data_IF_546920743535
#
_entry.id   IF_546920743535
#
_cell.length_a   1.000
_cell.length_b   1.000
_cell.length_c   1.000
_cell.angle_alpha   90.00
_cell.angle_beta   90.00
_cell.angle_gamma   90.00
#
_symmetry.space_group_name_H-M   'P 1'
#
loop_
_entity.id
_entity.type
_entity.pdbx_description
1 polymer ?
#
# COMPACT_ATOMS: atom_id res chain seq x y z
N UNK A 1 -1.58 -3.88 9.49
CA UNK A 1 -1.82 -2.56 10.14
C UNK A 1 -1.29 -2.52 10.99
N UNK A 2 -1.05 -1.32 11.30
CA UNK A 2 0.60 -0.67 12.31
C UNK A 2 -0.01 -0.01 13.57
N UNK A 3 -0.29 -0.47 14.92
CA UNK A 3 -0.72 -0.13 16.41
C UNK A 3 0.08 0.37 17.28
N UNK A 4 0.25 1.30 17.80
CA UNK A 4 1.51 1.72 19.04
C UNK A 4 3.06 1.24 17.84
N UNK A 5 3.17 2.04 16.78
CA UNK A 5 4.20 1.68 16.18
C UNK A 5 4.84 0.40 15.91
N UNK A 6 3.84 -0.44 15.90
CA UNK A 6 4.34 -1.92 16.03
C UNK A 6 3.07 -2.67 14.71
N UNK A 7 3.71 -3.67 13.86
CA UNK A 7 2.97 -4.30 13.22
C UNK A 7 1.67 -5.73 13.82
N UNK A 8 0.58 -5.24 13.53
CA UNK A 8 0.15 -6.13 14.50
C UNK A 8 -0.75 -6.96 13.42
N UNK A 9 -1.15 -6.75 11.98
CA UNK A 9 -1.94 -7.92 10.74
C UNK A 9 -1.48 -7.17 9.53
N UNK A 10 -1.54 -8.22 8.68
CA UNK A 10 -1.58 -8.53 7.39
C UNK A 10 -2.41 -9.31 6.56
N UNK A 11 -3.12 -8.88 6.01
CA UNK A 11 -3.67 -9.36 4.45
C UNK A 11 -2.95 -9.14 3.43
N UNK A 12 -3.83 -10.10 2.21
CA UNK A 12 -3.46 -9.61 1.19
C UNK A 12 -4.78 -9.81 -0.18
N UNK A 13 -5.26 -9.09 -0.82
CA UNK A 13 -6.29 -9.35 -2.28
C UNK A 13 -5.53 -9.65 -3.29
N UNK A 14 -5.70 -10.47 -4.23
CA UNK A 14 -5.01 -10.61 -5.33
C UNK A 14 -5.89 -9.90 -6.32
N UNK A 15 -5.92 -8.29 -6.21
CA UNK A 15 -6.23 -7.39 -6.99
C UNK A 15 -5.96 -6.43 -7.07
N UNK A 16 -5.04 -5.37 -8.24
CA UNK A 16 -4.49 -4.49 -8.15
C UNK A 16 -4.59 -3.62 -9.75
N UNK A 17 -3.32 -2.64 -9.61
CA UNK A 17 -3.52 -1.81 -11.01
C UNK A 17 -3.63 -2.63 -12.18
N UNK A 18 -3.18 -3.98 -12.33
CA UNK A 18 -3.05 -4.76 -13.27
C UNK A 18 -4.67 -4.99 -14.06
N UNK A 19 -5.87 -5.26 -12.96
CA UNK A 19 -7.05 -5.47 -12.77
C UNK A 19 -7.61 -4.17 -13.88
N UNK A 20 -7.25 -2.76 -13.07
CA UNK A 20 -8.12 -1.35 -13.93
C UNK A 20 -7.67 -1.70 -15.79
N UNK A 21 -6.47 -1.80 -15.75
CA UNK A 21 -5.52 -2.36 -17.29
C UNK A 21 -6.82 -3.11 -17.82
N UNK A 22 -6.85 -4.48 -17.43
CA UNK A 22 -7.61 -5.39 -17.71
C UNK A 22 -9.50 -5.42 -18.54
N UNK A 23 -9.69 -4.68 -17.30
CA UNK A 23 -11.16 -4.04 -17.29
C UNK A 23 -11.05 -2.83 -18.63
N UNK A 24 -10.07 -1.60 -18.31
CA UNK A 24 -9.67 -0.99 -19.60
C UNK A 24 -9.72 -1.88 -21.13
N UNK A 25 -8.59 -2.63 -21.23
CA UNK A 25 -8.53 -3.62 -22.32
C UNK A 25 -9.57 -3.94 -23.01
N UNK A 26 -10.47 -4.50 -21.71
CA UNK A 26 -12.05 -5.28 -22.40
C UNK A 26 -12.93 -4.17 -22.65
N UNK A 27 -13.31 -2.90 -21.78
CA UNK A 27 -13.99 -2.28 -22.20
C UNK A 27 -14.02 -1.28 -23.10
N UNK A 28 -12.73 -0.91 -23.91
CA UNK A 28 -12.37 -0.47 -24.78
C UNK A 28 -12.10 -1.00 -26.32
N UNK A 29 -12.09 -2.34 -26.23
CA UNK A 29 -11.46 -2.95 -27.03
C UNK A 29 -10.26 -3.10 -27.57
N UNK A 30 -9.51 -2.56 -26.83
CA UNK A 30 -7.80 -2.44 -26.78
C UNK A 30 -6.61 -2.94 -26.09
N UNK A 31 -5.64 -3.04 -26.97
CA UNK A 31 -4.69 -3.62 -26.76
C UNK A 31 -4.43 -3.45 -24.93
N UNK A 32 -4.08 -4.77 -24.16
CA UNK A 32 -3.28 -4.44 -22.75
C UNK A 32 -2.34 -3.10 -23.33
N UNK A 33 -1.25 -3.00 -23.99
CA UNK A 33 -0.17 -2.22 -23.45
C UNK A 33 -1.01 -0.17 -24.05
N UNK A 34 -1.95 -0.51 -24.63
CA UNK A 34 -2.46 0.67 -25.41
C UNK A 34 -3.81 1.07 -23.94
N UNK A 35 -4.01 0.06 -23.32
CA UNK A 35 -5.20 0.42 -21.98
C UNK A 35 -3.96 0.82 -20.68
N UNK A 36 -2.80 0.30 -20.74
CA UNK A 36 -1.81 0.83 -19.40
C UNK A 36 -1.30 2.18 -19.70
N UNK A 37 -0.94 2.36 -21.77
CA UNK A 37 -1.01 4.19 -22.14
C UNK A 37 -1.86 4.96 -21.31
N UNK A 38 -3.10 4.64 -21.74
CA UNK A 38 -4.30 5.35 -21.26
C UNK A 38 -4.66 5.72 -19.77
N UNK A 39 -4.25 4.54 -19.64
CA UNK A 39 -4.61 4.52 -17.63
C UNK A 39 -3.78 5.52 -17.24
N UNK A 40 -2.27 5.58 -17.48
CA UNK A 40 -1.23 6.58 -16.84
C UNK A 40 -1.43 7.40 -17.35
N UNK A 41 -2.21 8.28 -18.78
CA UNK A 41 -1.89 8.95 -19.01
C UNK A 41 -3.10 10.16 -19.16
N UNK A 42 -4.50 9.54 -18.67
CA UNK A 42 -5.67 9.64 -18.66
C UNK A 42 -6.91 9.20 -17.62
N UNK A 43 -6.29 8.58 -17.00
CA UNK A 43 -6.64 7.92 -15.67
C UNK A 43 -7.38 8.88 -14.81
N UNK A 44 -8.57 8.77 -14.06
CA UNK A 44 -9.32 8.84 -13.15
C UNK A 44 -10.15 8.01 -12.39
N UNK A 45 -9.92 7.72 -11.22
CA UNK A 45 -11.00 7.34 -10.56
C UNK A 45 -12.41 8.46 -9.78
N UNK A 46 -12.43 9.81 -10.25
CA UNK A 46 -13.59 10.56 -10.18
C UNK A 46 -13.84 11.05 -11.35
N UNK A 47 -15.06 11.13 -11.57
CA UNK A 47 -15.69 12.29 -12.52
C UNK A 47 -15.09 13.69 -12.60
N UNK A 48 -14.94 14.03 -13.90
CA UNK A 48 -14.23 15.36 -14.08
C UNK A 48 -15.50 15.99 -14.96
N UNK A 49 -15.81 17.69 -14.76
CA UNK A 49 -16.63 18.44 -15.63
C UNK A 49 -16.56 17.93 -16.71
N UNK A 50 -15.49 18.17 -17.51
CA UNK A 50 -15.12 18.03 -18.78
C UNK A 50 -14.79 16.69 -19.49
N UNK A 51 -14.80 15.77 -18.94
CA UNK A 51 -14.74 14.46 -19.31
C UNK A 51 -15.76 13.78 -20.56
N UNK A 52 -16.76 14.60 -20.37
CA UNK A 52 -17.69 13.81 -21.40
C UNK A 52 -17.63 15.07 -22.93
N UNK A 53 -16.60 15.74 -22.61
CA UNK A 53 -15.82 16.76 -23.86
C UNK A 53 -14.74 16.44 -24.36
N UNK A 54 -13.73 15.91 -23.44
CA UNK A 54 -12.57 15.55 -23.75
C UNK A 54 -12.36 14.11 -24.29
N UNK A 55 -12.24 14.17 -25.51
CA UNK A 55 -11.97 13.02 -26.29
C UNK A 55 -10.86 12.67 -26.24
N UNK A 56 -10.26 10.95 -26.32
CA UNK A 56 -9.40 10.53 -26.37
C UNK A 56 -9.15 9.42 -27.51
N UNK A 57 -8.53 9.25 -28.10
CA UNK A 57 -7.94 8.67 -29.09
C UNK A 57 -7.62 6.86 -28.79
N UNK A 58 -8.33 5.94 -29.10
CA UNK A 58 -7.75 4.39 -29.22
C UNK A 58 -7.89 3.95 -30.56
N UNK A 59 -6.83 2.62 -30.25
CA UNK A 59 -6.68 2.36 -31.00
C UNK A 59 -7.45 0.41 -31.36
N UNK A 60 -8.83 0.43 -31.40
CA UNK A 60 -9.81 -0.58 -30.73
C UNK A 60 -8.68 -2.28 -32.14
N UNK A 61 -9.17 -3.50 -31.07
CA UNK A 61 -8.07 -4.55 -31.64
C UNK A 61 -9.65 -5.08 -32.44
N UNK A 62 -9.27 -5.57 -34.07
CA UNK A 62 -9.76 -5.68 -35.17
C UNK A 62 -11.19 -4.97 -35.62
N UNK A 63 -10.61 -4.49 -36.87
CA UNK A 63 -11.22 -4.15 -38.01
C UNK A 63 -10.17 -3.61 -38.96
N UNK A 64 -9.84 -4.23 -40.29
CA UNK A 64 -9.22 -3.62 -41.49
C UNK A 64 -9.74 -2.25 -41.49
N UNK A 65 -8.60 -1.99 -40.75
CA UNK A 65 -8.70 0.00 -40.93
C UNK A 65 -8.14 0.78 -39.72
N UNK A 66 -6.57 0.82 -39.57
CA UNK A 66 -6.00 1.11 -38.60
C UNK A 66 -6.60 2.43 -38.18
N UNK A 67 -7.74 2.89 -38.37
CA UNK A 67 -8.61 3.95 -37.80
C UNK A 67 -8.65 4.04 -36.37
N UNK A 68 -7.79 5.25 -35.55
CA UNK A 68 -8.03 5.60 -34.47
C UNK A 68 -9.54 6.16 -34.42
N UNK A 69 -10.36 5.59 -33.21
CA UNK A 69 -11.52 5.30 -32.61
C UNK A 69 -11.44 7.14 -31.65
N UNK A 70 -12.02 7.56 -31.36
CA UNK A 70 -12.41 8.99 -30.47
C UNK A 70 -13.35 8.55 -29.32
N UNK A 71 -13.12 8.49 -28.38
CA UNK A 71 -13.76 8.07 -27.24
C UNK A 71 -13.99 9.31 -26.35
N UNK A 72 -15.16 9.45 -25.06
CA UNK A 72 -14.70 10.30 -24.78
C UNK A 72 -14.31 9.88 -23.27
N UNK A 73 -13.21 10.85 -22.51
CA UNK A 73 -13.05 10.38 -21.60
C UNK A 73 -13.32 9.89 -20.15
N UNK A 74 -15.18 9.91 -20.23
CA UNK A 74 -16.06 9.81 -19.53
C UNK A 74 -16.20 8.13 -19.34
N UNK A 75 -16.19 7.53 -20.40
CA UNK A 75 -16.03 6.50 -20.47
C UNK A 75 -15.13 5.57 -20.13
N UNK A 76 -13.85 5.72 -19.72
CA UNK A 76 -12.52 5.36 -19.37
C UNK A 76 -12.90 5.75 -18.24
N UNK A 77 -13.62 6.82 -17.43
CA UNK A 77 -13.18 7.54 -15.91
C UNK A 77 -14.47 6.38 -15.35
N UNK A 78 -15.40 5.75 -16.04
CA UNK A 78 -16.13 4.88 -15.58
C UNK A 78 -15.74 3.28 -15.61
N UNK A 79 -15.05 3.02 -16.37
CA UNK A 79 -14.56 1.51 -15.76
C UNK A 79 -13.42 1.63 -15.09
N UNK A 80 -12.56 2.70 -15.09
CA UNK A 80 -11.57 2.53 -13.57
C UNK A 80 -12.53 3.12 -12.38
N UNK A 81 -13.38 3.97 -12.27
CA UNK A 81 -13.93 3.89 -10.93
C UNK A 81 -14.81 2.60 -11.07
N UNK A 82 -15.75 2.09 -11.99
CA UNK A 82 -16.10 0.89 -10.95
C UNK A 82 -15.12 -0.36 -10.50
N UNK A 83 -14.02 -0.32 -11.09
CA UNK A 83 -12.88 -1.27 -10.54
C UNK A 83 -12.07 -0.66 -8.93
N UNK A 84 -11.99 0.68 -9.30
CA UNK A 84 -11.66 1.36 -7.80
C UNK A 84 -12.93 1.03 -6.88
N UNK A 85 -13.52 1.53 -7.38
CA UNK A 85 -14.91 1.71 -5.82
C UNK A 85 -14.78 -0.42 -5.56
N UNK A 86 -14.85 -1.01 -6.08
CA UNK A 86 -15.04 -2.73 -6.04
C UNK A 86 -13.44 -3.38 -5.04
N UNK A 87 -12.54 -2.10 -5.35
CA UNK A 87 -11.04 -2.97 -4.44
C UNK A 87 -11.23 -2.45 -3.35
N UNK A 88 -11.57 -1.25 -3.19
CA UNK A 88 -11.53 -0.70 -1.72
C UNK A 88 -12.48 -0.98 -0.96
N UNK A 89 -13.77 -1.42 -1.20
CA UNK A 89 -15.04 -2.05 -0.73
C UNK A 89 -14.64 -3.24 -0.59
N UNK A 90 -13.96 -4.36 -1.06
CA UNK A 90 -12.93 -5.55 -0.79
C UNK A 90 -12.28 -5.22 -0.02
N UNK A 91 -11.06 -4.24 0.32
CA UNK A 91 -10.22 -3.90 1.45
C UNK A 91 -11.05 -3.50 2.37
N UNK A 92 -11.58 -2.58 2.23
CA UNK A 92 -12.91 -2.21 3.70
C UNK A 92 -13.12 -3.46 4.27
N UNK A 93 -13.98 -4.88 3.53
CA UNK A 93 -14.67 -5.57 4.15
C UNK A 93 -13.71 -6.55 4.66
N UNK A 94 -12.36 -6.47 4.17
CA UNK A 94 -11.23 -7.61 4.79
C UNK A 94 -10.64 -7.03 6.13
N UNK A 95 -10.95 -5.70 5.77
CA UNK A 95 -10.01 -5.12 7.11
C UNK A 95 -11.28 -5.03 8.43
N UNK A 96 -12.38 -4.73 7.90
CA UNK A 96 -13.71 -5.19 8.84
C UNK A 96 -13.64 -6.84 9.58
N UNK A 97 -13.52 -8.05 8.46
CA UNK A 97 -13.39 -9.37 8.86
C UNK A 97 -12.17 -9.38 9.99
N UNK A 98 -10.77 -8.48 9.72
CA UNK A 98 -10.21 -9.11 10.47
C UNK A 98 -10.35 -8.46 11.93
N UNK A 99 -11.12 -7.68 12.35
CA UNK A 99 -11.53 -7.49 13.73
C UNK A 99 -10.53 -6.12 14.11
N UNK A 100 -9.12 -5.66 13.28
CA UNK A 100 -8.60 -4.72 13.49
C UNK A 100 -9.29 -3.25 12.66
N UNK A 101 -10.32 -3.09 11.87
CA UNK A 101 -11.08 -1.97 11.70
C UNK A 101 -10.98 -0.64 12.37
N UNK A 102 -11.39 -0.76 13.84
CA UNK A 102 -11.24 -0.12 14.95
C UNK A 102 -10.15 0.87 15.61
N UNK A 103 -8.61 -0.64 15.29
CA UNK A 103 -7.45 -0.28 15.76
C UNK A 103 -6.87 0.39 14.57
N UNK A 104 -7.39 0.40 13.02
CA UNK A 104 -6.55 0.97 12.16
C UNK A 104 -6.83 2.49 12.82
N UNK A 105 -5.86 3.43 13.53
CA UNK A 105 -6.34 4.68 13.42
C UNK A 105 -7.26 5.55 12.22
N UNK A 106 -7.57 6.45 12.51
CA UNK A 106 -7.80 8.00 11.81
C UNK A 106 -7.71 7.88 10.58
N UNK A 107 -6.39 7.48 10.00
CA UNK A 107 -5.82 7.49 8.48
C UNK A 107 -4.84 6.16 8.29
N UNK A 108 -5.44 6.21 6.72
CA UNK A 108 -4.65 5.39 6.17
C UNK A 108 -3.72 5.99 5.21
N UNK A 109 -2.63 4.64 4.91
CA UNK A 109 -1.55 5.41 3.95
C UNK A 109 -1.65 4.55 2.12
N UNK A 110 -2.26 5.21 1.16
CA UNK A 110 -2.03 4.41 -0.03
C UNK A 110 -0.66 4.69 0.02
N UNK A 111 0.10 3.16 -0.86
CA UNK A 111 1.62 3.82 -1.47
C UNK A 111 0.95 3.05 -2.42
N UNK A 112 2.30 2.11 -3.44
CA UNK A 112 2.88 1.36 -4.55
C UNK A 112 2.56 2.29 -5.97
N UNK A 113 2.85 1.42 -7.08
CA UNK A 113 2.60 2.43 -8.58
C UNK A 113 1.25 2.80 -8.56
N UNK A 114 -0.19 1.76 -8.36
CA UNK A 114 -1.28 2.48 -8.70
C UNK A 114 -1.77 3.43 -7.47
N UNK A 115 -1.40 3.67 -6.78
CA UNK A 115 -1.64 4.80 -5.69
C UNK A 115 -1.58 5.89 -6.42
N UNK A 116 -1.30 6.23 -7.49
CA UNK A 116 -0.72 7.69 -7.97
C UNK A 116 -2.00 8.12 -9.08
N UNK A 117 -2.72 7.18 -9.42
CA UNK A 117 -4.23 7.52 -10.14
C UNK A 117 -5.15 8.21 -9.69
N UNK A 118 -4.81 9.18 -10.58
CA UNK A 118 -6.08 10.68 -9.63
C UNK A 118 -7.28 10.32 -9.78
N UNK A 119 -7.53 10.49 -8.39
CA UNK A 119 -8.73 10.72 -7.74
C UNK A 119 -9.30 9.51 -6.82
N UNK A 120 -7.88 8.71 -6.78
CA UNK A 120 -7.90 7.69 -5.73
C UNK A 120 -7.50 8.14 -4.51
N UNK A 121 -7.53 8.90 -4.02
CA UNK A 121 -7.18 9.38 -2.31
C UNK A 121 -8.63 9.71 -1.78
N UNK A 122 -9.21 10.31 -2.53
CA UNK A 122 -10.62 10.71 -2.47
C UNK A 122 -11.71 9.97 -2.73
N UNK A 123 -11.65 9.05 -3.51
CA UNK A 123 -12.60 7.54 -4.15
C UNK A 123 -11.96 6.76 -2.46
N UNK A 124 -10.64 6.39 -2.05
CA UNK A 124 -10.77 5.70 -0.74
C UNK A 124 -11.16 6.55 0.28
N UNK A 125 -11.40 7.88 1.19
CA UNK A 125 -11.46 8.72 1.69
C UNK A 125 -13.04 8.50 2.00
N UNK A 126 -13.86 8.27 0.74
CA UNK A 126 -15.44 8.27 0.42
C UNK A 126 -15.61 6.56 1.06
N UNK A 127 -14.98 5.91 0.25
CA UNK A 127 -15.57 4.20 1.01
C UNK A 127 -14.67 3.86 2.08
N UNK A 128 -13.79 4.02 2.81
CA UNK A 128 -12.96 3.37 3.96
C UNK A 128 -13.60 4.55 4.90
N UNK A 129 -13.93 5.56 4.95
CA UNK A 129 -14.70 6.40 5.50
C UNK A 129 -13.61 7.10 6.73
N UNK A 130 -12.23 6.71 6.13
CA UNK A 130 -10.91 7.45 7.11
C UNK A 130 -10.31 8.69 6.61
N UNK A 131 -9.33 9.54 6.80
CA UNK A 131 -7.98 9.95 6.25
C UNK A 131 -7.47 8.99 5.02
N UNK A 132 -7.24 9.92 4.12
CA UNK A 132 -6.40 8.80 2.99
C UNK A 132 -5.45 10.05 2.78
N UNK A 133 -4.15 9.35 2.87
CA UNK A 133 -2.82 9.87 2.08
C UNK A 133 -2.29 9.22 1.53
N UNK A 134 -1.29 9.94 0.24
CA UNK A 134 -0.49 9.07 -0.52
C UNK A 134 1.02 8.66 0.12
N UNK A 135 1.72 7.56 0.45
CA UNK A 135 3.01 7.31 0.99
C UNK A 135 4.42 7.38 -0.16
N UNK A 136 5.27 7.72 -0.04
CA UNK A 136 6.40 7.75 -0.38
C UNK A 136 7.55 7.83 0.61
N UNK A 137 8.99 6.96 -0.45
CA UNK A 137 10.01 6.66 0.64
C UNK A 137 10.52 8.25 1.15
N UNK A 138 10.73 8.20 1.96
CA UNK A 138 11.41 9.92 2.70
C UNK A 138 12.62 9.53 3.50
N UNK A 139 13.48 10.34 3.21
CA UNK A 139 14.39 10.80 4.01
C UNK A 139 16.01 9.55 3.91
N UNK A 140 16.04 9.22 2.48
CA UNK A 140 16.82 8.21 2.19
C UNK A 140 17.80 8.94 1.27
N UNK A 141 19.55 8.99 1.74
CA UNK A 141 20.25 9.42 0.98
C UNK A 141 20.48 8.39 -0.12
N UNK A 142 20.88 9.73 -1.03
CA UNK A 142 21.64 9.20 -2.47
C UNK A 142 20.12 8.25 -3.34
N UNK A 143 18.93 8.78 -3.20
CA UNK A 143 18.38 8.12 -4.02
C UNK A 143 17.69 8.55 -5.07
N UNK A 144 17.35 8.05 -6.11
CA UNK A 144 17.67 8.80 -7.94
C UNK A 144 15.49 9.64 -7.50
N UNK A 145 15.83 10.30 -8.15
CA UNK A 145 14.34 11.10 -8.45
C UNK A 145 12.86 10.21 -8.71
N UNK A 146 13.55 9.54 -9.91
CA UNK A 146 12.66 8.54 -10.30
C UNK A 146 12.34 7.23 -8.98
N UNK A 147 13.20 7.12 -8.35
CA UNK A 147 13.22 6.11 -7.22
C UNK A 147 12.36 6.95 -6.19
N UNK A 148 12.07 8.08 -6.10
CA UNK A 148 11.44 8.93 -4.67
C UNK A 148 9.79 8.64 -4.49
N UNK A 149 9.00 8.25 -5.85
CA UNK A 149 7.65 7.59 -6.25
C UNK A 149 7.24 6.64 -5.38
N UNK A 150 5.77 6.26 -5.07
CA UNK A 150 5.27 5.41 -3.90
C UNK A 150 4.97 4.02 -5.22
N UNK A 151 5.61 4.17 -5.98
CA UNK A 151 6.08 2.78 -6.70
C UNK A 151 7.09 2.15 -6.11
N UNK A 152 8.46 3.36 -5.40
CA UNK A 152 9.18 2.09 -4.76
C UNK A 152 9.60 2.17 -3.70
N UNK A 153 8.38 2.24 -2.56
CA UNK A 153 7.98 2.33 -1.61
C UNK A 153 8.68 0.85 -0.68
N UNK A 154 8.10 -0.14 -1.54
CA UNK A 154 8.31 -1.81 -1.28
C UNK A 154 9.95 -1.88 -1.25
N UNK A 155 10.63 -2.04 -2.15
CA UNK A 155 12.29 -2.40 -2.32
C UNK A 155 12.89 -0.48 -1.53
N UNK A 156 12.79 0.57 -1.32
CA UNK A 156 13.54 1.70 -0.55
C UNK A 156 13.27 1.30 1.24
N UNK A 157 11.99 0.48 1.43
CA UNK A 157 11.40 0.10 2.70
C UNK A 157 12.09 -1.55 3.09
N UNK A 158 12.38 -2.05 1.94
CA UNK A 158 13.48 -3.45 2.03
C UNK A 158 14.87 -3.13 2.70
N UNK A 159 15.39 -2.08 1.67
CA UNK A 159 17.04 -1.10 2.14
C UNK A 159 17.01 -0.78 3.33
N UNK A 160 16.18 -0.11 3.79
CA UNK A 160 16.36 0.47 5.14
C UNK A 160 15.82 -0.43 6.39
N UNK A 161 15.31 -1.27 6.04
CA UNK A 161 14.53 -2.73 7.01
C UNK A 161 15.12 -2.41 8.15
N UNK A 162 16.39 -3.00 7.89
CA UNK A 162 17.43 -3.78 8.59
C UNK A 162 18.00 -2.55 9.68
N UNK A 163 17.91 -1.52 9.57
CA UNK A 163 18.31 -0.24 10.11
C UNK A 163 16.79 0.01 11.34
N UNK A 164 15.52 -0.31 10.67
CA UNK A 164 14.60 0.01 11.56
C UNK A 164 14.30 -1.47 12.51
N UNK A 165 14.42 -2.70 11.99
CA UNK A 165 14.10 -3.41 12.94
C UNK A 165 15.08 -3.94 14.09
N UNK A 166 15.91 -3.21 14.69
CA UNK A 166 16.62 -3.20 15.48
C UNK A 166 15.73 -2.45 16.62
N UNK A 167 14.98 -1.02 16.80
CA UNK A 167 14.13 -0.72 17.10
C UNK A 167 12.50 -1.80 17.24
N UNK A 168 12.29 -2.19 16.72
CA UNK A 168 11.57 -3.83 16.84
C UNK A 168 11.70 -4.61 17.99
N UNK A 169 13.12 -4.75 18.08
CA UNK A 169 13.83 -5.90 18.77
C UNK A 169 13.70 -5.12 20.04
N UNK A 170 14.18 -4.33 20.55
CA UNK A 170 14.68 -3.59 22.03
C UNK A 170 12.98 -3.21 22.75
N UNK A 171 11.70 -3.75 21.97
CA UNK A 171 10.94 -3.46 23.11
C UNK A 171 10.53 -4.47 23.67
N UNK A 172 11.13 -5.97 23.32
CA UNK A 172 11.05 -7.51 24.08
C UNK A 172 12.30 -7.50 25.09
N UNK A 173 13.41 -6.33 25.02
CA UNK A 173 14.36 -6.77 26.66
C UNK A 173 13.52 -6.04 27.85
N UNK A 174 12.34 -5.26 28.09
CA UNK A 174 11.94 -5.32 28.85
C UNK A 174 10.96 -6.18 29.81
N UNK A 175 11.22 -7.59 29.37
CA UNK A 175 10.40 -8.38 30.00
C UNK A 175 10.96 -9.83 30.06
N UNK A 176 12.54 -9.79 30.17
CA UNK A 176 13.23 -11.11 30.88
C UNK A 176 13.27 -10.73 32.26
N UNK A 177 12.36 -11.15 32.67
CA UNK A 177 11.93 -11.85 33.94
C UNK A 177 12.94 -12.57 34.50
N UNK A 178 13.50 -11.73 35.52
CA UNK A 178 14.16 -12.44 36.68
C UNK A 178 13.93 -14.17 36.29
N UNK A 179 14.29 -15.12 36.07
CA UNK A 179 14.61 -16.02 35.67
C UNK A 179 15.80 -16.33 37.25
N UNK A 180 14.99 -16.72 38.58
CA UNK A 180 15.22 -16.99 39.50
C UNK A 180 15.58 -18.94 38.75
N UNK A 181 16.92 -18.77 38.22
CA UNK A 181 17.27 -20.07 38.17
C UNK A 181 17.95 -20.64 39.47
N UNK A 182 17.46 -21.56 40.15
CA UNK A 182 17.66 -21.98 41.70
C UNK A 182 19.39 -22.45 41.27
N UNK A 183 19.99 -21.78 41.44
CA UNK A 183 21.53 -22.26 41.48
C UNK A 183 22.73 -21.30 41.72
N UNK A 184 22.86 -21.21 42.95
CA UNK A 184 23.76 -20.11 43.75
C UNK A 184 23.97 -19.06 42.58
N UNK A 185 23.74 -18.15 42.35
CA UNK A 185 24.45 -16.52 42.28
C UNK A 185 25.44 -16.16 42.64
N UNK A 186 26.57 -15.63 41.56
CA UNK A 186 27.54 -15.68 42.29
C UNK A 186 28.11 -14.48 43.22
N UNK A 187 27.11 -14.27 44.50
CA UNK A 187 27.58 -13.84 45.59
C UNK A 187 26.95 -14.92 46.72
N UNK A 188 26.07 -15.85 46.33
CA UNK A 188 26.33 -17.01 47.14
C UNK A 188 28.06 -17.82 47.31
N UNK A 189 28.30 -17.63 45.92
CA UNK A 189 29.88 -18.13 46.29
C UNK A 189 30.67 -17.58 47.45
N UNK A 190 30.15 -16.16 46.74
CA UNK A 190 31.31 -14.82 48.08
C UNK A 190 31.49 -14.59 49.49
N UNK A 191 29.76 -15.08 49.70
CA UNK A 191 29.43 -15.31 51.07
C UNK A 191 30.16 -16.77 51.77
N UNK A 192 30.17 -17.72 51.16
CA UNK A 192 30.81 -18.92 51.49
C UNK A 192 32.21 -19.14 51.69
N UNK A 193 33.01 -18.31 50.45
CA UNK A 193 34.33 -17.52 50.75
C UNK A 193 34.56 -16.78 51.60
N UNK A 194 34.05 -16.28 52.34
CA UNK A 194 34.57 -15.18 53.20
C UNK A 194 33.93 -16.08 54.62
N UNK A 195 33.14 -17.01 54.43
CA UNK A 195 32.80 -17.81 55.91
C UNK A 195 34.06 -19.03 56.08
N UNK A 196 34.74 -19.56 55.14
CA UNK A 196 35.69 -20.22 55.22
C UNK A 196 37.18 -19.99 55.31
N UNK A 197 37.38 -17.88 55.14
CA UNK A 197 38.36 -17.70 55.51
C UNK A 197 38.83 -16.77 56.46
N UNK A 198 37.38 -16.52 57.32
CA UNK A 198 37.73 -16.07 58.21
C UNK A 198 36.87 -16.60 59.79
#
# INVERSE_FOLDING_TARGET
VFSEGKFIHGDAIAIGGNHVTLDMAKGLSTSLDAAERLKVMHGSALPGSADDRDLVSIQPIGEEGDVPLQIPRSVMTRIIRARIDETLELLRDRLNKSGYGNAVGKRVVLTGGASQLAGLPEAARRILGRNVRIGRPLGVAGLPEAAKGPAFSTPVGLMIYPQMASFESHSAKGLSGFRMTGTGGRLHRMSQWLRDSF
#
